data_IF_158554695165
#
_entry.id   IF_158554695165
#
_cell.length_a   1.000
_cell.length_b   1.000
_cell.length_c   1.000
_cell.angle_alpha   90.00
_cell.angle_beta   90.00
_cell.angle_gamma   90.00
#
_symmetry.space_group_name_H-M   'P 1'
#
loop_
_entity.id
_entity.type
_entity.pdbx_description
1 polymer ?
#
# COMPACT_ATOMS: atom_id res chain seq x y z
N UNK A 1 -3.76 -2.78 -23.83
CA UNK A 1 -4.86 -1.96 -22.82
C UNK A 1 -4.00 -0.85 -22.20
N UNK A 2 -5.19 0.47 -22.08
CA UNK A 2 -4.72 1.15 -21.65
C UNK A 2 -4.64 1.37 -20.03
N UNK A 3 -3.56 1.54 -19.72
CA UNK A 3 -2.98 1.36 -17.39
C UNK A 3 -3.76 2.19 -16.97
N UNK A 4 -4.40 3.25 -17.20
CA UNK A 4 -5.54 3.65 -16.24
C UNK A 4 -6.95 3.63 -17.06
N UNK A 5 -8.29 3.61 -16.60
CA UNK A 5 -9.41 3.25 -17.30
C UNK A 5 -9.84 4.49 -17.81
N UNK A 6 -10.66 4.41 -18.63
CA UNK A 6 -10.68 5.69 -19.95
C UNK A 6 -11.28 7.33 -18.79
N UNK A 7 -12.38 6.67 -17.98
CA UNK A 7 -13.19 7.76 -17.09
C UNK A 7 -12.10 8.21 -16.13
N UNK A 8 -10.73 7.69 -16.03
CA UNK A 8 -9.48 8.01 -14.89
C UNK A 8 -8.25 8.80 -16.04
N UNK A 9 -8.53 8.06 -16.43
CA UNK A 9 -7.11 8.81 -17.72
C UNK A 9 -7.43 10.25 -17.92
N UNK A 10 -9.01 10.75 -18.36
CA UNK A 10 -9.01 11.97 -18.79
C UNK A 10 -8.91 13.13 -17.27
N UNK A 11 -8.89 12.88 -16.52
CA UNK A 11 -8.63 13.38 -14.95
C UNK A 11 -7.09 13.35 -14.57
N UNK A 12 -6.54 12.20 -14.87
CA UNK A 12 -4.88 11.76 -14.30
C UNK A 12 -4.08 12.38 -15.06
N UNK A 13 -4.56 12.49 -16.29
CA UNK A 13 -2.84 12.93 -17.20
C UNK A 13 -2.79 14.07 -16.89
N UNK A 14 -3.75 15.22 -17.04
CA UNK A 14 -3.32 16.88 -16.52
C UNK A 14 -3.08 17.07 -15.49
N UNK A 15 -3.37 16.34 -14.41
CA UNK A 15 -3.05 16.29 -13.03
C UNK A 15 -1.32 15.61 -12.74
N UNK A 16 -0.68 14.66 -13.55
CA UNK A 16 0.74 13.97 -13.69
C UNK A 16 0.98 14.80 -14.80
N UNK A 17 0.88 15.76 -15.68
CA UNK A 17 1.66 16.86 -16.13
C UNK A 17 1.60 18.11 -15.25
N UNK A 18 1.13 18.13 -14.30
CA UNK A 18 1.11 19.32 -13.54
C UNK A 18 2.00 18.93 -12.32
N UNK A 19 2.22 17.73 -11.91
CA UNK A 19 3.20 17.12 -10.60
C UNK A 19 4.47 17.37 -11.48
N UNK A 20 5.02 16.77 -12.41
CA UNK A 20 6.14 16.72 -13.22
C UNK A 20 6.21 17.99 -13.39
N UNK A 21 5.36 19.10 -13.90
CA UNK A 21 5.84 20.82 -13.84
C UNK A 21 6.62 21.20 -13.05
N UNK A 22 6.31 20.66 -11.66
CA UNK A 22 6.54 21.29 -10.24
C UNK A 22 7.34 20.51 -9.49
N UNK A 23 7.20 19.17 -10.32
CA UNK A 23 8.98 18.20 -9.24
C UNK A 23 8.03 17.58 -7.95
N UNK A 24 6.39 17.90 -8.09
CA UNK A 24 5.57 17.53 -6.85
C UNK A 24 5.50 15.95 -6.96
N UNK A 25 5.60 14.86 -5.34
CA UNK A 25 4.94 13.57 -5.34
C UNK A 25 3.45 13.14 -6.05
N UNK A 26 3.25 12.01 -6.34
CA UNK A 26 1.96 11.26 -6.81
C UNK A 26 1.89 10.74 -5.15
N UNK A 27 0.68 11.30 -4.26
CA UNK A 27 -0.32 10.41 -3.21
C UNK A 27 -0.48 9.33 -3.47
N UNK A 28 -0.85 8.27 -2.69
CA UNK A 28 -1.24 6.82 -3.64
C UNK A 28 -1.75 6.29 -2.27
N UNK A 29 -2.87 5.88 -1.76
CA UNK A 29 -3.55 5.03 -0.78
C UNK A 29 -3.03 3.04 -1.43
N UNK A 30 -2.70 2.62 -0.88
CA UNK A 30 -2.16 1.33 -1.29
C UNK A 30 -2.73 0.08 -0.13
N UNK A 31 -3.50 -0.64 -0.81
CA UNK A 31 -4.09 -1.52 -0.11
C UNK A 31 -4.05 -3.09 0.08
N UNK A 32 -2.86 -3.74 0.30
CA UNK A 32 -2.82 -5.31 0.05
C UNK A 32 -3.99 -5.50 0.95
N UNK A 33 -4.76 -5.53 1.71
CA UNK A 33 -5.70 -6.14 2.53
C UNK A 33 -7.25 -5.91 1.74
N UNK A 34 -7.82 -4.79 0.94
CA UNK A 34 -8.81 -5.00 -0.03
C UNK A 34 -8.20 -6.18 -1.07
N UNK A 35 -7.14 -6.53 -0.98
CA UNK A 35 -7.42 -7.36 -1.87
C UNK A 35 -7.53 -8.84 -1.79
N UNK A 36 -6.93 -9.09 -0.44
CA UNK A 36 -7.47 -10.43 0.57
C UNK A 36 -8.94 -10.35 0.63
N UNK A 37 -9.46 -9.18 0.98
CA UNK A 37 -10.46 -9.05 1.74
C UNK A 37 -12.21 -9.46 -0.01
N UNK A 38 -11.78 -8.78 -1.14
CA UNK A 38 -12.32 -8.76 -2.15
C UNK A 38 -12.25 -9.41 -3.41
N UNK A 39 -10.75 -9.39 -3.32
CA UNK A 39 -10.37 -10.49 -4.63
C UNK A 39 -9.76 -11.64 -4.56
N UNK A 40 -9.56 -12.40 -3.43
CA UNK A 40 -9.28 -13.38 -2.85
C UNK A 40 -8.03 -14.02 -3.04
N UNK A 41 -6.95 -12.47 -3.09
CA UNK A 41 -5.57 -12.64 -3.14
C UNK A 41 -5.05 -13.54 -1.71
N UNK A 42 -3.75 -14.12 -2.20
CA UNK A 42 -2.82 -14.75 -1.13
C UNK A 42 -2.89 -14.24 0.00
N UNK A 43 -3.19 -14.56 1.05
CA UNK A 43 -2.35 -13.82 2.64
C UNK A 43 -1.05 -13.53 2.79
N UNK A 44 -0.49 -14.86 2.89
CA UNK A 44 1.24 -14.52 2.52
C UNK A 44 1.95 -13.48 1.60
N UNK A 45 0.97 -13.54 0.45
CA UNK A 45 1.51 -12.39 -0.52
C UNK A 45 1.10 -11.25 0.07
N UNK A 46 -0.39 -10.74 0.65
CA UNK A 46 -0.12 -9.76 1.40
C UNK A 46 0.43 -9.03 2.61
N UNK A 47 1.00 -10.38 2.77
CA UNK A 47 1.49 -10.07 4.48
C UNK A 47 3.14 -9.90 4.44
N UNK A 48 3.45 -9.92 3.33
CA UNK A 48 5.15 -10.06 3.37
C UNK A 48 6.04 -11.53 3.60
N UNK A 49 5.16 -12.39 3.79
CA UNK A 49 5.43 -13.57 4.42
C UNK A 49 5.41 -14.61 3.50
N UNK A 50 5.63 -14.83 1.64
CA UNK A 50 5.68 -15.52 0.97
C UNK A 50 7.01 -15.29 0.74
N UNK A 51 7.74 -16.71 0.89
CA UNK A 51 8.98 -17.78 0.24
C UNK A 51 9.56 -17.65 -0.76
N UNK A 52 8.36 -17.76 -1.98
CA UNK A 52 8.66 -18.10 -3.28
C UNK A 52 7.86 -16.24 -4.39
N UNK A 53 8.47 -16.15 -5.48
CA UNK A 53 7.61 -15.26 -6.63
C UNK A 53 6.70 -16.20 -6.59
N UNK A 54 5.68 -14.73 -6.43
CA UNK A 54 4.05 -15.02 -6.59
C UNK A 54 3.64 -14.84 -8.01
N UNK A 55 4.22 -13.46 -8.34
CA UNK A 55 3.89 -12.78 -9.52
C UNK A 55 5.07 -12.38 -10.02
N UNK A 56 5.45 -12.89 -11.70
CA UNK A 56 6.60 -12.39 -12.46
C UNK A 56 6.43 -11.47 -13.32
N UNK A 57 7.18 -10.64 -13.83
CA UNK A 57 6.58 -9.14 -14.99
C UNK A 57 8.19 -9.34 -15.15
N UNK A 58 8.30 -10.47 -16.61
CA UNK A 58 9.77 -10.01 -17.23
C UNK A 58 10.85 -10.35 -15.98
N UNK A 59 11.59 -9.83 -15.76
CA UNK A 59 12.62 -9.72 -14.69
C UNK A 59 12.10 -8.90 -13.55
N UNK A 60 11.21 -8.66 -12.97
CA UNK A 60 10.50 -8.15 -11.83
C UNK A 60 9.83 -9.23 -11.31
N UNK A 61 10.70 -9.82 -10.27
CA UNK A 61 9.62 -10.95 -8.92
C UNK A 61 9.10 -9.99 -7.80
N UNK A 62 7.81 -10.65 -7.69
CA UNK A 62 7.14 -9.94 -6.80
C UNK A 62 7.05 -11.21 -5.63
N UNK A 63 7.29 -11.04 -4.43
CA UNK A 63 6.87 -12.04 -3.29
C UNK A 63 6.35 -10.96 -2.52
N UNK A 64 5.61 -10.26 -2.58
CA UNK A 64 4.26 -9.37 -1.83
C UNK A 64 3.57 -8.07 -3.12
N UNK A 65 2.44 -8.35 -2.36
CA UNK A 65 1.64 -7.64 -3.06
C UNK A 65 1.57 -6.17 -2.84
N UNK A 66 2.08 -5.61 -2.10
CA UNK A 66 2.53 -3.80 -1.80
C UNK A 66 2.95 -3.53 -2.89
N UNK A 67 4.13 -4.66 -3.66
CA UNK A 67 5.32 -3.99 -4.15
C UNK A 67 4.79 -3.86 -6.11
N UNK A 68 3.92 -4.96 -5.98
CA UNK A 68 3.02 -5.64 -6.94
C UNK A 68 2.06 -4.48 -7.79
N UNK A 69 1.34 -3.92 -6.62
CA UNK A 69 0.44 -2.69 -6.13
C UNK A 69 0.90 -1.27 -6.84
N UNK A 70 2.16 -1.41 -6.40
CA UNK A 70 2.91 0.08 -6.36
C UNK A 70 3.42 0.31 -7.63
N UNK A 71 3.93 -1.18 -7.89
CA UNK A 71 4.74 -0.53 -9.44
C UNK A 71 4.19 -0.80 -11.09
N UNK A 72 2.63 -1.74 -10.26
CA UNK A 72 1.04 -1.00 -11.36
C UNK A 72 0.96 -0.48 -11.18
N UNK A 73 0.80 1.08 -10.37
CA UNK A 73 0.73 2.75 -10.44
C UNK A 73 1.83 3.23 -10.79
N UNK A 74 3.21 2.50 -11.17
CA UNK A 74 4.12 3.46 -11.30
C UNK A 74 4.73 3.50 -12.89
N UNK A 75 4.11 1.84 -13.23
CA UNK A 75 4.02 1.44 -14.98
C UNK A 75 3.07 2.12 -15.43
N UNK A 76 1.93 2.60 -14.77
CA UNK A 76 0.38 3.22 -15.47
C UNK A 76 0.95 4.69 -15.51
N UNK A 77 1.71 5.26 -14.57
CA UNK A 77 2.36 6.59 -14.40
C UNK A 77 3.48 6.81 -15.78
N UNK A 78 4.35 6.01 -16.24
CA UNK A 78 5.08 6.13 -16.74
C UNK A 78 4.37 6.41 -18.73
N UNK A 79 3.67 5.46 -18.93
CA UNK A 79 2.60 5.39 -19.78
C UNK A 79 1.58 6.81 -20.24
N UNK A 80 2.15 7.71 -19.07
CA UNK A 80 1.59 9.04 -19.56
C UNK A 80 2.42 10.43 -19.03
N UNK A 81 3.38 9.90 -19.58
CA UNK A 81 4.89 11.06 -19.69
C UNK A 81 4.77 10.93 -17.86
N UNK A 82 4.71 10.46 -16.99
CA UNK A 82 4.53 10.48 -15.66
C UNK A 82 6.40 10.34 -14.82
N UNK A 83 6.68 9.52 -15.20
CA UNK A 83 8.15 8.36 -15.01
C UNK A 83 8.82 9.23 -14.17
N UNK A 84 9.69 10.21 -14.36
CA UNK A 84 9.88 11.19 -13.51
C UNK A 84 9.21 11.52 -11.85
N UNK A 85 7.91 11.11 -11.92
CA UNK A 85 7.40 11.55 -10.44
C UNK A 85 7.70 9.93 -9.75
N UNK A 86 8.07 10.70 -8.18
CA UNK A 86 8.05 9.79 -6.66
C UNK A 86 6.64 9.37 -6.61
N UNK A 87 6.47 7.91 -6.02
CA UNK A 87 4.94 8.04 -5.41
C UNK A 87 5.05 7.65 -4.15
N UNK A 88 4.29 8.75 -3.42
CA UNK A 88 4.08 8.55 -1.91
C UNK A 88 2.85 7.91 -1.20
N UNK A 89 3.31 6.85 -0.46
CA UNK A 89 2.02 6.18 0.06
C UNK A 89 1.56 6.28 0.82
N UNK A 90 0.03 7.17 0.62
CA UNK A 90 -0.30 8.19 1.39
C UNK A 90 -0.98 7.24 2.92
N UNK A 91 -1.52 6.29 2.23
CA UNK A 91 -2.35 5.24 3.11
C UNK A 91 -2.05 4.25 2.97
N UNK A 92 -1.50 3.04 3.59
CA UNK A 92 -1.41 1.40 4.03
C UNK A 92 -2.04 0.96 5.53
N UNK A 93 -2.50 0.01 5.20
CA UNK A 93 -3.30 -0.47 6.69
C UNK A 93 -3.51 -1.77 6.72
N UNK A 94 -4.10 -2.34 7.77
CA UNK A 94 -4.71 -3.22 7.77
C UNK A 94 -5.47 -3.86 8.94
N UNK A 95 -7.07 -3.99 9.28
CA UNK A 95 -7.64 -3.85 10.23
C UNK A 95 -7.35 -5.19 11.14
N UNK A 96 -7.17 -4.49 12.83
CA UNK A 96 -7.04 -5.42 13.64
C UNK A 96 -8.77 -6.85 14.48
N UNK A 97 -9.81 -6.12 13.86
CA UNK A 97 -10.76 -6.81 14.04
C UNK A 97 -11.78 -6.68 12.62
N UNK A 98 -13.27 -7.65 12.65
CA UNK A 98 -14.01 -7.20 11.92
C UNK A 98 -14.36 -8.27 10.92
N UNK A 99 -12.91 -9.43 10.88
CA UNK A 99 -13.62 -10.93 10.14
C UNK A 99 -12.40 -11.54 10.37
N UNK A 100 -12.57 -12.71 9.42
CA UNK A 100 -11.36 -13.72 9.73
C UNK A 100 -9.60 -13.50 9.59
N UNK A 101 -9.90 -12.64 8.17
CA UNK A 101 -8.33 -11.93 8.26
C UNK A 101 -8.03 -10.84 9.06
N UNK A 102 -9.10 -9.86 9.47
CA UNK A 102 -8.88 -9.11 10.38
C UNK A 102 -8.43 -9.49 11.93
N UNK A 103 -7.49 -9.48 12.11
CA UNK A 103 -6.92 -9.99 13.39
C UNK A 103 -5.66 -9.15 14.20
N UNK A 104 -5.63 -8.88 15.55
CA UNK A 104 -4.01 -8.26 15.75
C UNK A 104 -3.00 -9.22 15.30
N UNK A 105 -3.25 -10.38 14.97
CA UNK A 105 -1.65 -11.21 14.38
C UNK A 105 -1.22 -11.01 13.33
N UNK A 106 -2.50 -10.59 12.26
CA UNK A 106 -2.22 -10.41 10.81
C UNK A 106 -2.24 -8.61 10.50
N UNK A 107 -2.78 -8.09 11.38
CA UNK A 107 -2.57 -6.55 11.69
C UNK A 107 -1.17 -6.26 11.65
N UNK A 108 -0.23 -6.71 13.31
CA UNK A 108 0.92 -6.35 13.53
C UNK A 108 2.13 -7.17 12.23
N UNK A 109 1.83 -8.39 11.79
CA UNK A 109 2.64 -8.77 10.47
C UNK A 109 2.58 -7.99 9.71
N UNK A 110 1.55 -7.02 9.27
CA UNK A 110 1.44 -6.44 7.90
C UNK A 110 2.53 -5.16 8.48
N UNK A 111 2.18 -4.39 9.81
CA UNK A 111 2.95 -2.89 10.05
C UNK A 111 4.51 -3.95 10.02
N UNK A 112 4.56 -4.04 10.63
CA UNK A 112 5.90 -4.65 11.12
C UNK A 112 6.93 -4.82 9.78
N UNK A 113 6.07 -5.61 9.04
CA UNK A 113 6.67 -6.24 7.63
C UNK A 113 6.97 -4.80 6.52
N UNK A 114 5.91 -4.13 6.78
CA UNK A 114 5.65 -2.51 5.85
C UNK A 114 6.76 -1.54 6.38
N UNK A 115 7.22 -1.99 7.75
CA UNK A 115 8.29 -0.77 8.27
C UNK A 115 9.17 -0.92 8.13
N UNK A 116 9.77 -2.30 7.91
CA UNK A 116 11.21 -2.95 7.54
C UNK A 116 10.95 -2.76 5.96
N UNK A 117 9.73 -3.33 4.78
CA UNK A 117 10.13 -3.68 3.93
C UNK A 117 9.97 -2.25 2.92
N UNK A 118 9.46 -1.24 3.23
CA UNK A 118 9.66 0.08 2.49
C UNK A 118 11.08 0.95 2.47
N UNK A 119 11.95 0.55 3.34
CA UNK A 119 13.29 1.21 3.48
C UNK A 119 14.34 0.69 2.18
N UNK A 120 13.74 -0.47 1.26
CA UNK A 120 14.21 -1.02 0.40
C UNK A 120 13.88 -0.61 -0.71
N UNK A 121 12.54 -0.06 -1.08
CA UNK A 121 12.11 0.30 -2.47
C UNK A 121 11.04 -0.79 -2.93
N UNK A 122 10.66 -1.03 -4.40
CA UNK A 122 10.34 -1.86 -5.33
C UNK A 122 10.75 -2.63 -5.96
N UNK A 123 10.69 -3.87 -6.81
CA UNK A 123 11.43 -4.44 -7.74
C UNK A 123 11.56 -3.45 -8.87
N UNK A 124 11.25 -2.61 -9.27
CA UNK A 124 10.59 -1.76 -10.60
C UNK A 124 12.18 0.03 -9.91
N UNK A 125 11.29 0.17 -8.64
CA UNK A 125 12.58 1.04 -7.91
C UNK A 125 13.23 0.66 -7.13
N UNK A 126 14.42 -0.11 -6.92
CA UNK A 126 15.62 -1.03 -6.25
C UNK A 126 16.10 0.30 -5.56
N UNK A 127 16.50 0.21 -4.24
CA UNK A 127 17.25 1.16 -3.46
C UNK A 127 16.91 2.72 -2.96
N UNK A 128 15.66 3.10 -3.29
CA UNK A 128 15.22 4.38 -2.56
C UNK A 128 14.18 3.77 -1.38
N UNK A 129 14.31 4.61 -0.62
CA UNK A 129 12.78 4.17 0.44
C UNK A 129 11.70 5.05 0.35
N UNK A 130 10.64 4.32 0.19
CA UNK A 130 9.47 4.94 -0.14
C UNK A 130 8.26 5.10 1.11
N UNK A 131 8.35 6.76 0.40
CA UNK A 131 7.83 7.36 2.23
C UNK A 131 6.43 7.08 1.73
N UNK A 132 6.29 6.61 3.03
CA UNK A 132 4.83 5.79 3.82
C UNK A 132 4.21 5.85 4.75
N UNK A 133 2.71 6.26 4.63
CA UNK A 133 2.05 7.11 5.97
C UNK A 133 1.40 5.41 6.16
N UNK A 134 1.29 5.11 7.67
CA UNK A 134 0.28 3.66 7.83
C UNK A 134 -0.75 4.30 8.36
N UNK A 135 -1.96 3.82 7.97
CA UNK A 135 -3.55 4.20 8.56
C UNK A 135 -4.33 2.92 9.76
N UNK A 136 -4.48 3.84 10.46
CA UNK A 136 -4.38 5.03 10.97
C UNK A 136 -3.68 5.04 12.51
N UNK A 137 -3.95 6.29 13.10
CA UNK A 137 -2.96 6.06 14.81
C UNK A 137 -3.83 5.59 15.88
N UNK A 138 -5.31 5.38 15.58
CA UNK A 138 -6.21 5.56 16.44
C UNK A 138 -7.09 4.42 15.71
N UNK A 139 -7.69 3.80 16.94
CA UNK A 139 -9.50 3.12 15.74
C UNK A 139 -10.37 4.62 15.91
N UNK A 140 -11.27 4.60 15.21
CA UNK A 140 -11.88 5.29 14.74
C UNK A 140 -13.41 4.77 15.07
N UNK A 141 -13.60 5.31 16.43
CA UNK A 141 -15.03 4.23 16.93
C UNK A 141 -16.34 4.77 15.95
N UNK A 142 -16.08 6.12 15.49
CA UNK A 142 -17.50 6.90 14.31
C UNK A 142 -17.38 6.78 12.91
N UNK A 143 -16.60 5.85 12.87
CA UNK A 143 -16.45 5.04 10.92
C UNK A 143 -17.76 3.91 10.76
N UNK A 144 -18.30 4.27 9.74
CA UNK A 144 -19.95 3.74 9.86
C UNK A 144 -19.97 1.97 9.47
N UNK A 145 -18.70 1.98 8.59
CA UNK A 145 -17.96 0.50 8.86
C UNK A 145 -17.82 0.31 9.57
N UNK A 146 -17.88 -1.22 10.24
CA UNK A 146 -17.18 -1.66 11.55
C UNK A 146 -15.68 -2.02 11.01
N UNK A 147 -14.81 -2.70 10.10
CA UNK A 147 -13.57 -2.72 9.58
C UNK A 147 -12.33 -1.69 9.48
N UNK A 148 -13.67 -0.36 9.49
CA UNK A 148 -12.73 0.94 9.63
C UNK A 148 -12.50 1.46 10.45
N UNK A 149 -13.14 1.12 11.73
CA UNK A 149 -13.03 1.19 13.22
C UNK A 149 -11.94 1.02 13.40
N UNK A 150 -11.12 -0.66 12.89
CA UNK A 150 -10.36 -0.85 13.46
C UNK A 150 -8.89 -0.57 12.99
N UNK A 151 -8.56 0.11 12.09
CA UNK A 151 -7.04 0.29 11.62
C UNK A 151 -5.87 1.22 12.46
N UNK A 152 -6.30 1.34 13.79
CA UNK A 152 -5.57 1.83 14.37
C UNK A 152 -4.10 1.24 15.29
N UNK A 153 -3.48 2.10 14.97
CA UNK A 153 -2.15 1.67 15.80
C UNK A 153 -2.27 1.29 17.28
N UNK A 154 -3.16 2.24 17.83
CA UNK A 154 -2.88 2.47 19.17
C UNK A 154 -4.77 2.66 19.39
N UNK A 155 -5.04 1.90 20.41
CA UNK A 155 -6.99 1.78 21.06
C UNK A 155 -7.15 3.34 21.81
N UNK A 156 -8.18 3.66 21.92
CA UNK A 156 -8.23 5.28 22.07
C UNK A 156 -7.79 6.03 23.49
N UNK A 157 -7.50 4.67 24.15
CA UNK A 157 -7.18 4.90 25.84
C UNK A 157 -5.57 5.27 25.40
N UNK A 158 -4.47 5.26 23.92
CA UNK A 158 -3.54 5.43 23.95
C UNK A 158 -2.34 3.99 24.01
N UNK A 159 -2.96 2.97 24.59
CA UNK A 159 -2.22 1.56 24.42
C UNK A 159 -2.00 1.24 23.14
N UNK A 160 -0.74 0.92 22.80
CA UNK A 160 -0.34 0.47 21.54
C UNK A 160 -1.06 -1.34 21.40
N UNK A 161 -1.12 -1.55 19.46
CA UNK A 161 -2.09 -2.70 19.95
C UNK A 161 -0.85 -3.97 19.16
N UNK A 162 0.10 -3.31 18.64
CA UNK A 162 1.46 -4.14 18.14
C UNK A 162 2.83 -3.64 19.09
N UNK A 163 3.36 -4.46 19.57
CA UNK A 163 5.05 -4.18 19.64
C UNK A 163 5.82 -4.22 18.32
N UNK A 164 5.71 -2.82 17.86
CA UNK A 164 6.50 -2.53 16.80
C UNK A 164 7.66 -1.46 16.89
N UNK A 165 8.86 -1.23 16.13
CA UNK A 165 9.53 0.10 16.22
C UNK A 165 9.04 0.88 14.83
N UNK A 166 9.14 2.05 14.76
CA UNK A 166 9.27 2.67 14.08
C UNK A 166 10.00 3.13 12.85
N UNK A 167 11.31 2.66 13.21
CA UNK A 167 12.63 3.00 12.58
C UNK A 167 13.16 1.76 12.06
#
# INVERSE_FOLDING_TARGET
MPAFGDKARTFIRPIISFLVSTGAPLLANIYPYFRVKYNNQSLPYALFTATDVVEQDGKLEYRNLFDALTDALDSAIEKINGGSLEIVVSESGWPSAGGAVETIENAGTYYRNLVDHVKRGTPKRPGKAIETYLLGLFDENLKEKEIDRHFGLFYGNKTAKYNMSFT
#
